data_IF_707728279199
#
_entry.id   IF_707728279199
#
_cell.length_a   1.000
_cell.length_b   1.000
_cell.length_c   1.000
_cell.angle_alpha   90.00
_cell.angle_beta   90.00
_cell.angle_gamma   90.00
#
_symmetry.space_group_name_H-M   'P 1'
#
loop_
_entity.id
_entity.type
_entity.pdbx_description
1 polymer ?
#
# COMPACT_ATOMS: atom_id res chain seq x y z
N UNK A 1 0.60 21.10 7.04
CA UNK A 1 0.53 21.10 8.53
C UNK A 1 -0.29 19.50 8.84
N UNK A 2 0.36 18.85 9.74
CA UNK A 2 -0.15 17.51 9.99
C UNK A 2 -0.05 17.29 11.24
N UNK A 3 -1.70 16.56 11.79
CA UNK A 3 -1.62 16.31 13.33
C UNK A 3 -2.40 14.99 13.52
N UNK A 4 -3.28 14.58 12.48
CA UNK A 4 -4.38 13.42 11.90
C UNK A 4 -4.78 13.27 10.47
N UNK A 5 -4.10 13.37 9.23
CA UNK A 5 -4.74 13.41 8.29
C UNK A 5 -4.12 12.54 6.70
N UNK A 6 -4.90 11.79 6.35
CA UNK A 6 -3.98 11.03 5.16
C UNK A 6 -3.57 12.33 3.96
N UNK A 7 -2.14 12.24 3.87
CA UNK A 7 -1.69 12.76 2.81
C UNK A 7 -2.37 13.03 1.61
N UNK A 8 -2.95 13.76 1.00
CA UNK A 8 -3.78 13.58 -0.80
C UNK A 8 -2.79 13.89 -1.95
N UNK A 9 -2.13 12.88 -1.97
CA UNK A 9 -1.55 12.95 -3.65
C UNK A 9 -3.20 12.57 -4.17
N UNK A 10 -2.68 13.71 -5.55
CA UNK A 10 -3.83 14.38 -6.14
C UNK A 10 -5.09 12.67 -6.48
N UNK A 11 -4.62 11.52 -6.09
CA UNK A 11 -5.65 10.74 -6.93
C UNK A 11 -6.66 10.02 -5.91
N UNK A 12 -6.66 10.38 -4.42
CA UNK A 12 -7.40 10.22 -3.72
C UNK A 12 -8.77 10.17 -3.75
N UNK A 13 -9.79 9.47 -4.60
CA UNK A 13 -11.12 9.62 -5.00
C UNK A 13 -12.10 9.95 -3.71
N UNK A 14 -11.74 9.50 -2.59
CA UNK A 14 -12.51 9.32 -1.89
C UNK A 14 -11.54 9.23 -0.21
N UNK A 15 -12.02 10.07 0.87
CA UNK A 15 -11.06 10.00 2.23
C UNK A 15 -12.00 10.40 3.09
N UNK A 16 -12.49 8.78 4.11
CA UNK A 16 -13.29 9.30 5.16
C UNK A 16 -12.47 9.53 6.69
N UNK A 17 -12.37 10.62 6.82
CA UNK A 17 -11.28 10.77 8.18
C UNK A 17 -12.34 10.45 9.38
N UNK A 18 -12.57 9.25 10.19
CA UNK A 18 -13.18 9.23 11.57
C UNK A 18 -13.14 10.60 12.10
N UNK A 19 -13.76 11.09 12.23
CA UNK A 19 -14.70 12.85 13.04
C UNK A 19 -14.47 11.62 14.41
N UNK A 20 -13.50 12.50 15.55
CA UNK A 20 -13.47 12.22 16.33
C UNK A 20 -14.88 11.73 17.11
N UNK A 21 -15.42 10.77 17.24
CA UNK A 21 -16.50 10.49 17.15
C UNK A 21 -17.25 11.39 18.74
N UNK A 22 -18.09 12.29 18.92
CA UNK A 22 -18.41 12.91 20.18
C UNK A 22 -17.89 12.23 21.92
N UNK A 23 -16.85 12.85 22.06
CA UNK A 23 -16.92 12.64 23.29
C UNK A 23 -17.68 11.67 24.56
N UNK A 24 -16.98 10.82 24.28
CA UNK A 24 -17.45 10.18 25.61
C UNK A 24 -18.70 9.71 26.49
N UNK A 25 -19.47 9.20 26.47
CA UNK A 25 -20.20 8.64 27.24
C UNK A 25 -19.28 7.61 28.61
N UNK A 26 -18.97 7.72 29.86
CA UNK A 26 -18.14 6.42 30.18
C UNK A 26 -18.72 4.94 30.19
N UNK A 27 -17.62 4.28 29.54
CA UNK A 27 -17.86 2.48 29.50
C UNK A 27 -18.49 2.89 27.91
N UNK A 28 -18.45 3.44 26.89
CA UNK A 28 -18.34 2.80 25.55
C UNK A 28 -17.41 3.12 24.42
N UNK A 29 -16.71 2.00 24.08
CA UNK A 29 -15.49 2.10 22.97
C UNK A 29 -15.84 3.52 22.04
N UNK A 30 -15.03 4.14 21.99
CA UNK A 30 -15.21 5.39 20.74
C UNK A 30 -15.33 5.01 19.42
N UNK A 31 -14.97 3.38 19.11
CA UNK A 31 -14.54 2.90 17.65
C UNK A 31 -16.00 1.87 18.02
N UNK A 32 -17.02 1.82 17.60
CA UNK A 32 -18.22 0.99 17.38
C UNK A 32 -18.16 -0.15 16.23
N UNK A 33 -17.20 0.17 14.91
CA UNK A 33 -17.56 -0.09 13.71
C UNK A 33 -15.68 0.12 13.11
N UNK A 34 -15.40 -0.51 12.36
CA UNK A 34 -14.39 -0.72 11.48
C UNK A 34 -14.38 -0.71 9.88
N UNK A 35 -13.89 0.37 9.01
CA UNK A 35 -14.13 0.40 7.85
C UNK A 35 -13.36 -0.28 6.98
N UNK A 36 -13.76 -1.40 6.16
CA UNK A 36 -13.34 -2.23 4.97
C UNK A 36 -12.43 -0.74 4.03
N UNK A 37 -11.38 -1.33 3.31
CA UNK A 37 -10.43 0.05 2.56
C UNK A 37 -11.35 0.71 1.30
N UNK A 38 -12.53 0.08 1.00
CA UNK A 38 -13.25 0.94 -0.21
C UNK A 38 -14.21 1.81 1.08
N UNK A 39 -14.43 1.97 2.21
CA UNK A 39 -14.92 2.77 2.56
C UNK A 39 -14.23 3.59 3.56
N UNK A 40 -12.88 3.71 4.12
CA UNK A 40 -12.05 4.25 4.18
C UNK A 40 -11.48 5.46 3.10
N UNK A 41 -11.05 4.82 1.82
CA UNK A 41 -10.66 5.56 0.78
C UNK A 41 -10.32 4.79 -0.13
N UNK A 42 -9.91 5.41 -1.44
CA UNK A 42 -9.67 4.42 -2.87
C UNK A 42 -9.13 5.55 -3.56
N UNK A 43 -8.32 5.14 -4.47
CA UNK A 43 -7.47 5.84 -5.35
C UNK A 43 -8.23 5.48 -7.03
N UNK A 44 -7.28 4.47 -7.54
CA UNK A 44 -7.62 4.18 -8.97
C UNK A 44 -7.71 2.73 -8.94
N UNK A 45 -8.65 2.33 -9.98
CA UNK A 45 -8.15 0.72 -10.17
C UNK A 45 -6.71 0.30 -11.31
N UNK A 46 -5.91 1.21 -11.46
CA UNK A 46 -4.28 0.69 -11.48
C UNK A 46 -4.26 -0.10 -10.62
N UNK A 47 -3.40 -1.43 -11.06
CA UNK A 47 -2.70 -2.15 -10.18
C UNK A 47 -4.09 -3.26 -9.28
N UNK A 48 -5.33 -2.99 -9.62
CA UNK A 48 -6.20 -3.65 -9.26
C UNK A 48 -6.41 -4.37 -7.82
N UNK A 49 -5.70 -3.55 -6.91
CA UNK A 49 -5.58 -3.85 -5.65
C UNK A 49 -6.66 -3.68 -4.81
N UNK A 50 -7.54 -3.29 -5.01
CA UNK A 50 -8.68 -3.43 -3.96
C UNK A 50 -9.35 -4.52 -3.42
N UNK A 51 -9.53 -5.67 -3.66
CA UNK A 51 -9.73 -7.12 -3.70
C UNK A 51 -8.56 -7.42 -2.59
N UNK A 52 -7.53 -7.74 -3.11
CA UNK A 52 -6.24 -7.70 -2.40
C UNK A 52 -6.09 -6.78 -1.13
N UNK A 53 -6.08 -5.82 -0.67
CA UNK A 53 -6.46 -5.18 0.21
C UNK A 53 -7.37 -4.91 0.90
N UNK A 54 -8.52 -5.44 0.79
CA UNK A 54 -9.83 -5.86 1.10
C UNK A 54 -9.54 -7.16 1.91
N UNK A 55 -9.01 -8.21 1.07
CA UNK A 55 -8.56 -9.38 1.79
C UNK A 55 -7.60 -9.80 3.49
N UNK A 56 -6.99 -8.67 3.09
CA UNK A 56 -5.62 -8.29 4.19
C UNK A 56 -6.30 -7.42 5.35
N UNK A 57 -7.09 -6.63 5.03
CA UNK A 57 -7.75 -6.05 6.11
C UNK A 57 -9.08 -6.69 6.88
N UNK A 58 -9.84 -7.65 5.84
CA UNK A 58 -10.34 -9.06 6.32
C UNK A 58 -9.73 -9.68 7.44
N UNK A 59 -8.35 -10.31 6.94
CA UNK A 59 -7.72 -10.84 7.91
C UNK A 59 -7.38 -10.36 9.20
N UNK A 60 -7.00 -8.93 8.69
CA UNK A 60 -6.20 -8.07 10.38
C UNK A 60 -7.55 -8.28 10.94
N UNK A 61 -8.80 -7.88 10.67
CA UNK A 61 -9.94 -7.38 11.80
C UNK A 61 -10.17 -8.55 12.77
N UNK A 62 -9.90 -10.13 11.90
CA UNK A 62 -10.47 -11.27 12.47
C UNK A 62 -9.01 -11.39 14.19
N UNK A 63 -8.00 -10.88 14.22
CA UNK A 63 -7.05 -10.48 15.59
C UNK A 63 -7.87 -9.20 15.96
N UNK A 64 -8.70 -8.17 15.48
CA UNK A 64 -9.36 -7.49 16.26
C UNK A 64 -10.86 -7.93 17.19
N UNK A 65 -11.53 -9.29 16.32
CA UNK A 65 -12.72 -9.72 17.03
C UNK A 65 -12.39 -10.78 18.19
N UNK A 66 -11.22 -11.48 18.34
CA UNK A 66 -10.40 -11.95 19.02
C UNK A 66 -10.38 -11.22 20.29
N UNK A 67 -10.17 -10.09 20.91
CA UNK A 67 -9.96 -9.14 22.09
C UNK A 67 -11.38 -8.19 21.90
N UNK A 68 -12.15 -8.77 21.83
CA UNK A 68 -13.69 -8.04 21.71
C UNK A 68 -14.90 -7.87 22.63
N UNK A 69 -14.40 -8.99 24.05
CA UNK A 69 -14.74 -8.80 25.40
C UNK A 69 -13.93 -7.94 25.72
N UNK A 70 -12.75 -7.39 25.59
CA UNK A 70 -12.25 -6.09 26.15
C UNK A 70 -12.05 -5.10 25.54
N UNK A 71 -13.03 -4.28 26.54
CA UNK A 71 -12.92 -2.76 25.51
C UNK A 71 -11.81 -2.03 25.53
N UNK A 72 -11.02 -2.37 26.39
CA UNK A 72 -9.20 -1.20 26.27
C UNK A 72 -8.70 -2.07 25.55
N UNK A 73 -8.67 -3.39 25.38
CA UNK A 73 -7.96 -4.25 24.20
C UNK A 73 -8.60 -3.80 22.88
N UNK A 74 -9.91 -3.76 22.34
CA UNK A 74 -10.63 -3.51 21.50
C UNK A 74 -10.36 -2.14 21.44
N UNK A 75 -10.31 -1.03 21.79
CA UNK A 75 -9.49 0.03 21.64
C UNK A 75 -8.85 0.18 20.89
N UNK A 76 -7.85 -0.32 21.31
CA UNK A 76 -6.28 -0.31 21.16
C UNK A 76 -5.92 -0.87 19.55
N UNK A 77 -6.42 -1.90 19.49
CA UNK A 77 -6.55 -2.90 18.52
C UNK A 77 -7.55 -2.01 17.43
N UNK A 78 -8.38 -1.80 17.31
CA UNK A 78 -9.03 -0.68 16.42
C UNK A 78 -8.40 0.88 15.95
N UNK A 79 -7.77 1.19 17.07
CA UNK A 79 -7.20 2.43 16.36
C UNK A 79 -5.45 1.80 15.43
N UNK A 80 -5.13 0.77 16.34
CA UNK A 80 -4.27 0.53 15.09
C UNK A 80 -4.44 -0.14 13.72
N UNK A 81 -5.80 -0.64 13.92
CA UNK A 81 -6.12 -1.63 12.38
C UNK A 81 -6.39 0.34 11.69
N UNK A 82 -7.49 1.25 12.00
CA UNK A 82 -7.59 2.74 11.88
C UNK A 82 -6.11 3.20 11.26
N UNK A 83 -4.90 3.48 11.80
CA UNK A 83 -3.91 3.58 11.25
C UNK A 83 -2.99 3.00 10.60
N UNK A 84 -3.11 1.38 10.87
CA UNK A 84 -2.37 0.67 9.49
C UNK A 84 -3.87 1.10 7.97
N UNK A 85 -4.64 1.28 7.82
CA UNK A 85 -5.33 0.94 6.97
C UNK A 85 -5.49 2.49 6.24
N UNK A 86 -5.03 3.75 7.09
CA UNK A 86 -4.93 4.98 6.54
C UNK A 86 -3.46 5.07 5.57
N UNK A 87 -2.79 4.50 6.16
CA UNK A 87 -0.76 4.72 5.75
C UNK A 87 -1.30 3.53 4.58
N UNK A 88 -1.48 2.72 4.49
CA UNK A 88 -1.79 1.67 3.61
C UNK A 88 -2.76 2.33 1.94
N UNK A 89 -3.80 2.86 2.02
CA UNK A 89 -4.37 3.80 1.73
C UNK A 89 -3.65 5.05 1.07
N UNK A 90 -2.77 6.09 1.93
CA UNK A 90 -1.47 7.09 1.53
C UNK A 90 -0.73 6.43 0.54
N UNK A 91 0.19 5.09 0.72
CA UNK A 91 1.41 4.43 0.04
C UNK A 91 0.58 3.98 -1.48
N UNK A 92 -0.33 3.50 -1.55
CA UNK A 92 -1.34 3.29 -2.86
C UNK A 92 -1.81 4.79 -3.30
N UNK A 93 -2.52 5.76 -2.97
CA UNK A 93 -2.59 7.23 -3.71
C UNK A 93 -1.06 7.71 -4.04
N UNK A 94 -0.03 7.35 -3.26
CA UNK A 94 1.52 8.13 -3.95
C UNK A 94 1.86 7.05 -4.91
N UNK A 95 1.77 5.70 -4.64
CA UNK A 95 2.64 4.53 -5.98
C UNK A 95 1.17 4.95 -7.35
N UNK A 96 0.04 5.53 -7.14
CA UNK A 96 -0.58 5.31 -8.08
C UNK A 96 -0.01 7.28 -8.81
N UNK A 97 -0.55 7.99 -8.08
CA UNK A 97 -0.19 9.28 -8.41
C UNK A 97 1.29 9.51 -9.48
N UNK A 98 2.44 8.51 -8.15
CA UNK A 98 3.80 8.65 -9.50
C UNK A 98 4.07 8.02 -11.28
N UNK A 99 2.83 6.61 -10.78
CA UNK A 99 2.71 6.12 -11.98
C UNK A 99 2.04 7.13 -13.06
N UNK A 100 0.85 7.58 -12.63
CA UNK A 100 0.01 8.84 -13.43
C UNK A 100 0.84 10.15 -14.04
N UNK A 101 1.74 10.70 -13.10
CA UNK A 101 3.10 11.59 -13.63
C UNK A 101 4.26 11.65 -14.78
N UNK A 102 3.89 9.79 -15.05
CA UNK A 102 5.07 9.61 -16.00
C UNK A 102 3.97 9.03 -16.97
N UNK A 103 2.56 9.37 -17.10
CA UNK A 103 1.85 8.85 -18.87
C UNK A 103 2.47 9.21 -20.15
N UNK A 104 3.16 10.48 -19.97
CA UNK A 104 3.58 11.02 -20.68
C UNK A 104 4.70 10.10 -21.50
N UNK A 105 5.48 9.02 -20.83
CA UNK A 105 6.23 8.22 -21.49
C UNK A 105 5.94 6.92 -21.19
N UNK A 106 6.28 6.31 -22.09
CA UNK A 106 6.08 4.79 -22.19
C UNK A 106 7.20 3.96 -21.16
N UNK A 107 8.41 4.55 -21.21
CA UNK A 107 9.23 3.62 -20.69
C UNK A 107 9.25 4.00 -19.15
N UNK A 108 9.39 5.36 -18.66
CA UNK A 108 9.30 6.01 -17.47
C UNK A 108 7.50 5.78 -16.51
N UNK A 109 6.57 5.54 -17.62
CA UNK A 109 5.23 5.18 -16.62
C UNK A 109 5.65 3.33 -16.61
N UNK A 110 6.20 2.94 -17.00
CA UNK A 110 6.31 1.48 -16.71
C UNK A 110 7.31 1.32 -15.66
N UNK A 111 8.98 2.00 -15.37
CA UNK A 111 9.61 2.04 -14.03
C UNK A 111 8.63 2.98 -13.19
N UNK A 112 7.91 3.80 -13.62
CA UNK A 112 7.15 4.56 -12.13
C UNK A 112 5.86 3.47 -11.57
N UNK A 113 5.54 2.57 -12.24
CA UNK A 113 5.26 1.33 -12.23
C UNK A 113 5.92 0.64 -10.92
N UNK A 114 6.97 0.10 -11.06
CA UNK A 114 7.67 -0.68 -10.23
C UNK A 114 7.58 -0.83 -8.72
N UNK A 115 7.70 0.58 -7.76
CA UNK A 115 7.40 0.27 -6.46
C UNK A 115 6.27 -0.51 -6.25
N UNK A 116 5.34 -0.76 -7.26
CA UNK A 116 3.62 -1.36 -7.02
C UNK A 116 4.20 -2.99 -6.82
N UNK A 117 5.03 -3.08 -8.15
CA UNK A 117 5.65 -4.69 -7.99
C UNK A 117 6.43 -5.41 -7.12
N UNK A 118 7.41 -4.01 -6.64
CA UNK A 118 8.96 -4.11 -5.71
C UNK A 118 7.68 -4.93 -4.41
N UNK A 119 6.53 -4.37 -3.63
CA UNK A 119 5.91 -4.34 -3.03
C UNK A 119 5.16 -5.43 -3.09
N UNK A 120 4.32 -5.65 -3.88
CA UNK A 120 3.52 -6.61 -4.21
C UNK A 120 4.39 -8.44 -3.88
N UNK A 121 4.97 -7.88 -4.77
CA UNK A 121 6.42 -9.76 -4.77
C UNK A 121 6.89 -9.42 -3.60
N UNK A 122 7.32 -8.67 -2.62
CA UNK A 122 7.62 -8.82 -1.46
C UNK A 122 6.94 -8.91 -0.51
N UNK A 123 5.27 -8.72 -0.57
CA UNK A 123 4.24 -9.08 0.24
C UNK A 123 4.13 -11.02 0.17
N UNK A 124 3.95 -11.17 -1.47
CA UNK A 124 3.46 -12.31 -1.53
C UNK A 124 4.54 -13.75 -0.79
N UNK A 125 5.90 -13.45 -0.75
CA UNK A 125 7.07 -13.88 -0.34
C UNK A 125 6.87 -14.09 1.40
N UNK A 126 6.14 -12.91 1.94
CA UNK A 126 6.06 -13.27 2.76
C UNK A 126 4.46 -13.66 3.80
N UNK A 127 3.91 -13.43 3.05
CA UNK A 127 2.88 -14.49 3.62
C UNK A 127 2.69 -15.93 3.84
N UNK A 128 3.83 -16.76 3.00
CA UNK A 128 3.73 -18.14 3.62
C UNK A 128 4.40 -18.02 5.28
N UNK A 129 4.81 -17.12 5.64
CA UNK A 129 5.77 -17.21 7.09
C UNK A 129 4.21 -16.26 7.77
N UNK A 130 3.54 -15.68 7.55
CA UNK A 130 2.36 -15.23 8.26
C UNK A 130 1.37 -15.95 8.67
N UNK A 131 0.87 -17.51 7.77
CA UNK A 131 0.42 -18.25 8.74
C UNK A 131 0.84 -19.62 9.51
N UNK A 132 2.64 -19.23 9.60
CA UNK A 132 3.44 -20.25 10.80
C UNK A 132 3.49 -19.55 12.02
N UNK A 133 3.47 -18.37 11.89
CA UNK A 133 3.47 -17.74 13.21
C UNK A 133 2.43 -16.25 13.13
N UNK A 134 1.42 -16.44 13.95
CA UNK A 134 0.52 -15.30 14.64
C UNK A 134 0.75 -14.27 14.87
N UNK A 135 2.33 -13.59 15.02
CA UNK A 135 2.89 -12.38 14.82
C UNK A 135 2.02 -10.99 14.00
N UNK A 136 0.92 -10.42 14.69
CA UNK A 136 0.44 -9.51 13.61
C UNK A 136 0.58 -9.30 12.16
N UNK A 137 -0.47 -9.14 11.08
CA UNK A 137 -0.38 -10.02 9.71
C UNK A 137 0.75 -8.14 9.33
N UNK A 138 1.09 -8.56 8.62
CA UNK A 138 1.82 -7.15 7.86
C UNK A 138 1.22 -6.12 7.40
N UNK A 139 1.71 -4.92 7.47
CA UNK A 139 0.86 -4.10 6.61
C UNK A 139 0.87 -4.57 4.80
N UNK A 140 -0.54 -3.93 4.56
CA UNK A 140 -0.57 -4.07 3.11
C UNK A 140 0.25 -3.36 1.81
N UNK A 141 1.48 -4.36 0.95
CA UNK A 141 2.29 -3.27 0.16
C UNK A 141 3.33 -3.31 1.02
N UNK A 142 3.80 -3.40 2.10
CA UNK A 142 5.01 -2.43 3.11
C UNK A 142 4.83 -1.55 3.61
N UNK A 143 3.51 -1.05 3.86
CA UNK A 143 2.84 0.02 4.47
C UNK A 143 3.64 0.92 5.55
N UNK A 144 4.02 -0.38 6.32
CA UNK A 144 5.03 -0.40 7.86
C UNK A 144 6.21 -0.53 7.59
N UNK A 145 6.98 -0.43 6.39
CA UNK A 145 8.23 -0.72 6.20
C UNK A 145 9.04 0.53 5.85
N UNK A 146 9.71 0.88 6.74
CA UNK A 146 10.25 2.09 6.84
C UNK A 146 11.73 2.43 5.37
N UNK A 147 11.55 1.49 5.17
CA UNK A 147 12.91 1.40 4.37
C UNK A 147 12.42 1.70 2.95
N UNK A 148 11.39 0.58 2.97
CA UNK A 148 10.12 0.78 1.55
C UNK A 148 10.23 2.57 1.12
N UNK A 149 8.84 2.72 2.07
CA UNK A 149 8.45 4.01 2.67
C UNK A 149 9.82 5.66 2.09
N UNK A 150 10.88 5.07 2.75
CA UNK A 150 12.28 6.03 2.49
C UNK A 150 12.35 6.20 0.87
N UNK A 151 12.58 4.66 0.35
CA UNK A 151 13.02 4.36 -1.40
C UNK A 151 11.97 5.05 -2.25
N UNK A 152 10.91 4.96 -1.72
CA UNK A 152 9.52 5.48 -2.64
C UNK A 152 9.59 6.78 -2.51
N UNK A 153 9.74 7.55 -1.32
CA UNK A 153 10.02 9.26 -0.95
C UNK A 153 11.66 9.29 -2.02
N UNK A 154 12.49 8.69 -2.42
CA UNK A 154 13.39 9.41 -2.54
C UNK A 154 13.19 8.97 -4.53
N UNK A 155 11.87 8.30 -4.58
CA UNK A 155 11.73 8.44 -6.21
C UNK A 155 10.79 9.35 -6.46
N UNK A 156 10.13 9.54 -5.46
CA UNK A 156 9.20 10.87 -5.63
C UNK A 156 9.89 11.88 -6.00
N UNK A 157 10.98 12.23 -5.15
CA UNK A 157 11.89 13.37 -4.80
C UNK A 157 12.25 13.76 -6.32
N UNK A 158 13.21 12.47 -6.57
CA UNK A 158 14.16 12.47 -8.48
C UNK A 158 12.64 12.99 -8.97
N UNK A 159 11.56 11.91 -9.40
CA UNK A 159 10.45 12.45 -10.05
C UNK A 159 9.56 13.82 -10.28
N UNK A 160 9.94 15.13 -9.05
CA UNK A 160 9.41 15.82 -8.82
C UNK A 160 10.66 16.83 -9.29
N UNK A 161 11.91 16.36 -9.21
CA UNK A 161 12.71 17.34 -9.95
C UNK A 161 13.04 17.54 -11.40
N UNK A 162 12.77 16.45 -11.79
CA UNK A 162 12.96 16.37 -13.13
C UNK A 162 11.69 17.73 -13.69
N UNK A 163 11.49 18.28 -15.15
CA UNK A 163 10.41 18.56 -15.51
C UNK A 163 9.80 17.57 -15.80
N UNK A 164 8.07 18.42 -15.81
CA UNK A 164 7.32 17.23 -16.21
C UNK A 164 6.94 16.70 -17.30
N UNK A 165 8.07 16.90 -18.22
CA UNK A 165 8.45 15.83 -19.88
C UNK A 165 9.47 15.39 -19.59
N UNK A 166 10.39 15.77 -18.86
CA UNK A 166 11.47 14.57 -18.46
C UNK A 166 11.10 13.15 -17.77
N UNK A 167 11.89 11.99 -18.07
CA UNK A 167 10.97 10.47 -18.00
C UNK A 167 12.22 10.39 -16.17
N UNK A 168 11.52 9.52 -15.18
CA UNK A 168 11.86 9.05 -14.33
C UNK A 168 13.42 8.42 -14.83
N UNK A 169 14.58 8.69 -14.02
CA UNK A 169 15.92 7.64 -14.53
C UNK A 169 15.54 5.75 -13.79
N UNK A 170 15.08 5.17 -15.03
CA UNK A 170 15.34 3.73 -14.77
C UNK A 170 15.96 2.84 -13.62
N UNK A 171 17.43 3.64 -13.90
CA UNK A 171 18.47 3.01 -12.73
C UNK A 171 18.67 3.72 -11.44
N UNK A 172 18.12 5.00 -11.47
CA UNK A 172 17.83 5.36 -10.42
C UNK A 172 16.61 4.73 -9.40
N UNK A 173 16.03 4.58 -9.69
CA UNK A 173 14.36 3.80 -9.42
C UNK A 173 14.88 2.39 -9.05
N UNK A 174 15.57 1.82 -9.92
CA UNK A 174 16.37 0.58 -9.82
C UNK A 174 17.19 0.28 -8.09
N UNK A 175 18.00 1.40 -8.53
CA UNK A 175 18.97 1.27 -7.34
C UNK A 175 18.25 1.54 -6.22
N UNK A 176 17.27 2.64 -5.63
CA UNK A 176 16.09 2.83 -4.68
C UNK A 176 15.34 0.96 -4.52
N UNK A 177 14.83 0.83 -5.75
CA UNK A 177 14.43 -0.28 -5.05
C UNK A 177 14.86 -2.07 -4.97
N UNK A 178 16.75 -1.49 -4.99
CA UNK A 178 17.28 -2.87 -5.31
C UNK A 178 17.17 -4.01 -4.03
N UNK A 179 16.77 -3.45 -2.51
CA UNK A 179 16.24 -3.85 -1.68
C UNK A 179 15.15 -4.88 -1.71
N UNK A 180 13.94 -4.31 -2.31
CA UNK A 180 12.90 -5.14 -2.40
C UNK A 180 12.64 -5.97 -4.01
N UNK A 181 13.92 -5.65 -4.64
CA UNK A 181 13.69 -6.58 -6.29
C UNK A 181 13.86 -8.02 -5.96
N UNK A 182 12.93 -8.88 -5.44
CA UNK A 182 13.49 -10.40 -5.25
C UNK A 182 13.43 -10.91 -6.34
N UNK A 183 12.37 -10.43 -7.72
CA UNK A 183 12.24 -11.49 -8.72
C UNK A 183 12.72 -10.44 -10.01
N UNK A 184 13.50 -10.11 -9.97
CA UNK A 184 14.35 -9.44 -10.99
C UNK A 184 13.31 -8.25 -12.48
N UNK A 185 12.75 -7.32 -11.27
CA UNK A 185 11.98 -6.17 -11.83
C UNK A 185 12.44 -5.74 -12.99
N UNK A 186 13.62 -5.21 -13.03
CA UNK A 186 15.06 -4.38 -13.72
C UNK A 186 15.76 -5.12 -14.52
N UNK A 187 15.72 -6.33 -14.85
CA UNK A 187 16.65 -7.16 -15.57
C UNK A 187 16.05 -7.33 -16.95
N UNK A 188 17.04 -6.74 -18.27
CA UNK A 188 16.47 -6.58 -19.14
C UNK A 188 15.90 -8.15 -20.04
N UNK A 189 14.61 -7.76 -20.61
CA UNK A 189 14.10 -8.44 -21.47
C UNK A 189 14.21 -10.20 -20.89
N UNK A 190 13.51 -10.69 -20.37
CA UNK A 190 13.14 -11.97 -20.46
C UNK A 190 12.01 -11.77 -21.35
N UNK A 191 11.99 -12.17 -23.04
CA UNK A 191 11.55 -11.88 -24.17
C UNK A 191 10.18 -12.79 -23.65
N UNK A 192 9.16 -12.32 -23.07
CA UNK A 192 7.84 -12.57 -23.23
C UNK A 192 7.09 -13.82 -22.59
N UNK A 193 7.23 -13.69 -20.90
CA UNK A 193 6.25 -14.67 -20.39
C UNK A 193 5.50 -15.13 -20.97
N UNK A 194 5.08 -15.08 -22.20
CA UNK A 194 3.87 -16.03 -22.90
C UNK A 194 4.22 -17.03 -24.01
N UNK A 195 5.72 -17.84 -23.56
CA UNK A 195 6.16 -18.75 -24.28
C UNK A 195 5.95 -20.36 -23.76
N UNK A 196 5.78 -19.98 -22.15
CA UNK A 196 5.02 -20.96 -21.26
C UNK A 196 3.69 -21.21 -21.50
N UNK A 197 2.77 -21.35 -22.40
CA UNK A 197 1.29 -21.39 -21.82
C UNK A 197 0.92 -22.16 -23.13
N UNK A 198 1.66 -22.36 -24.58
CA UNK A 198 1.22 -23.40 -25.60
C UNK A 198 1.16 -24.81 -24.76
N UNK A 199 0.47 -25.42 -23.92
CA UNK A 199 0.55 -26.73 -23.63
C UNK A 199 0.24 -27.61 -25.43
N UNK A 200 1.46 -28.58 -25.31
CA UNK A 200 1.61 -29.15 -26.55
C UNK A 200 0.19 -29.76 -26.74
N UNK A 201 -0.69 -29.66 -27.45
CA UNK A 201 -1.25 -31.06 -27.68
C UNK A 201 -0.66 -31.84 -28.86
#
# INVERSE_FOLDING_TARGET
>A
RPADGIRRASRLQRACVPSKAKQSTPGRSVYAWAPLPAALGFADPLHSTGIAHTLFNVERLLEVLDVMDDPSALEDALQKYFRRLACEVDLLDRMISLAYRQTHDFEAFATATMPYFAAATSCELRAPTSLASPSSPDAFLLADDAKFLAALEAIESVANSTSNLDPCPTQTVADFLAPFNQVGLFTPKTPNMYRYTATKG
#
